data_IF_874701182949
#
_entry.id   IF_874701182949
#
_cell.length_a   1.000
_cell.length_b   1.000
_cell.length_c   1.000
_cell.angle_alpha   90.00
_cell.angle_beta   90.00
_cell.angle_gamma   90.00
#
_symmetry.space_group_name_H-M   'P 1'
#
loop_
_entity.id
_entity.type
_entity.pdbx_description
1 polymer ?
#
# COMPACT_ATOMS: atom_id res chain seq x y z
N UNK A 1 16.54 -10.83 -11.47
CA UNK A 1 16.46 -9.60 -11.58
C UNK A 1 15.12 -9.27 -11.79
N UNK A 2 14.91 -7.91 -12.01
CA UNK A 2 13.26 -7.48 -12.60
C UNK A 2 13.27 -6.12 -12.73
N UNK A 3 12.50 -5.74 -13.71
CA UNK A 3 11.83 -4.27 -13.45
C UNK A 3 10.12 -4.11 -13.21
N UNK A 4 9.66 -3.00 -12.75
CA UNK A 4 8.22 -2.71 -12.22
C UNK A 4 8.60 -0.99 -12.94
N UNK A 5 7.06 -1.20 -14.18
CA UNK A 5 7.18 0.69 -14.30
C UNK A 5 5.89 -0.19 -15.51
N UNK A 6 5.12 1.22 -15.95
CA UNK A 6 4.26 1.06 -16.95
C UNK A 6 4.64 0.46 -17.98
N UNK A 7 3.83 -0.59 -18.19
CA UNK A 7 3.47 -1.43 -19.03
C UNK A 7 4.40 -1.29 -20.32
N UNK A 8 4.09 -0.02 -21.32
CA UNK A 8 4.89 -0.19 -22.57
C UNK A 8 6.74 -0.04 -22.17
N UNK A 9 6.61 1.05 -21.18
CA UNK A 9 8.01 1.62 -20.69
C UNK A 9 8.93 -0.09 -20.23
N UNK A 10 8.14 -1.05 -19.42
CA UNK A 10 8.96 -2.24 -18.73
C UNK A 10 8.88 -3.19 -20.01
N UNK A 11 7.84 -3.37 -21.38
CA UNK A 11 8.52 -4.22 -22.15
C UNK A 11 9.35 -4.00 -23.26
N UNK A 12 9.51 -2.46 -23.26
CA UNK A 12 10.17 -1.81 -24.23
C UNK A 12 11.72 -2.01 -23.61
N UNK A 13 12.31 -2.19 -22.12
CA UNK A 13 13.11 -1.84 -21.12
C UNK A 13 13.47 -3.56 -21.51
N UNK A 14 12.98 -4.78 -21.19
CA UNK A 14 12.93 -5.94 -21.48
C UNK A 14 13.10 -6.34 -22.55
N UNK A 15 12.89 -6.52 -23.84
CA UNK A 15 13.26 -6.06 -24.98
C UNK A 15 14.51 -5.78 -25.58
N UNK A 16 14.77 -4.54 -25.04
CA UNK A 16 16.63 -4.11 -24.92
C UNK A 16 17.04 -4.60 -24.10
N UNK A 17 16.84 -5.23 -23.41
CA UNK A 17 17.85 -6.14 -22.30
C UNK A 17 18.12 -7.04 -22.47
N UNK A 18 17.23 -8.11 -23.21
CA UNK A 18 17.02 -9.69 -23.70
C UNK A 18 18.00 -9.25 -25.06
N UNK A 19 17.98 -8.62 -25.52
CA UNK A 19 19.44 -8.31 -26.40
C UNK A 19 20.71 -8.89 -26.33
N UNK A 20 21.25 -8.67 -25.17
CA UNK A 20 22.97 -9.18 -24.44
C UNK A 20 22.37 -10.24 -23.63
N UNK A 21 21.73 -10.69 -23.58
CA UNK A 21 21.82 -11.99 -22.97
C UNK A 21 20.77 -12.80 -22.94
N UNK A 22 20.75 -14.59 -22.35
CA UNK A 22 19.67 -15.36 -22.96
C UNK A 22 18.95 -15.24 -21.12
N UNK A 23 18.20 -14.54 -21.32
CA UNK A 23 16.93 -14.52 -19.82
C UNK A 23 15.19 -15.35 -20.29
N UNK A 24 14.87 -16.02 -19.66
CA UNK A 24 13.76 -16.28 -19.43
C UNK A 24 12.90 -14.80 -18.73
N UNK A 25 12.00 -14.16 -19.70
CA UNK A 25 11.06 -13.28 -19.30
C UNK A 25 10.08 -13.98 -18.90
N UNK A 26 9.90 -13.60 -17.13
CA UNK A 26 8.53 -14.31 -16.85
C UNK A 26 7.49 -12.70 -16.03
N UNK A 27 5.98 -12.80 -17.10
CA UNK A 27 5.48 -11.63 -16.09
C UNK A 27 5.37 -12.04 -14.65
N UNK A 28 5.37 -11.10 -13.91
CA UNK A 28 4.41 -11.29 -12.35
C UNK A 28 3.29 -10.11 -12.62
N UNK A 29 3.03 -9.21 -11.03
CA UNK A 29 2.18 -9.00 -11.16
C UNK A 29 1.27 -7.89 -12.13
N UNK A 30 0.33 -7.46 -12.65
CA UNK A 30 -0.31 -6.67 -13.25
C UNK A 30 -0.74 -5.62 -12.42
N UNK A 31 -0.39 -4.18 -12.26
CA UNK A 31 -0.92 -3.79 -10.88
C UNK A 31 -1.73 -2.61 -11.73
N UNK A 32 -2.74 -1.53 -11.32
CA UNK A 32 -3.19 -0.25 -11.48
C UNK A 32 -2.46 0.24 -10.69
N UNK A 33 -2.17 1.82 -11.07
CA UNK A 33 -1.22 2.81 -10.04
C UNK A 33 -2.69 3.86 -10.17
N UNK A 34 -2.80 4.43 -8.45
CA UNK A 34 -3.63 5.13 -8.47
C UNK A 34 -2.78 6.55 -7.84
N UNK A 35 -3.87 8.08 -8.12
CA UNK A 35 -3.06 8.77 -7.42
C UNK A 35 -3.95 9.88 -6.86
N UNK A 36 -3.80 10.13 -6.01
CA UNK A 36 -4.90 11.07 -5.16
C UNK A 36 -4.43 12.63 -4.84
N UNK A 37 -5.36 13.12 -5.09
CA UNK A 37 -5.10 15.27 -5.08
C UNK A 37 -5.87 15.61 -3.54
N UNK A 38 -7.54 15.16 -3.71
CA UNK A 38 -8.01 15.77 -2.90
C UNK A 38 -8.97 14.34 -2.16
N UNK A 39 -8.96 14.67 -0.98
CA UNK A 39 -10.14 13.33 -0.47
C UNK A 39 -11.33 13.54 -0.20
N UNK A 40 -12.32 12.49 -0.46
CA UNK A 40 -13.48 12.05 -0.28
C UNK A 40 -13.74 10.56 1.15
N UNK A 41 -14.08 11.55 2.20
CA UNK A 41 -14.42 10.80 4.03
C UNK A 41 -15.20 10.06 3.59
N UNK A 42 -14.97 9.14 3.64
CA UNK A 42 -16.53 7.78 3.56
C UNK A 42 -17.30 8.30 5.51
N UNK A 43 -18.29 8.07 5.08
CA UNK A 43 -19.57 9.01 5.91
C UNK A 43 -19.70 7.19 6.78
N UNK A 44 -20.05 7.72 7.83
CA UNK A 44 -21.01 6.38 8.43
C UNK A 44 -20.32 5.38 9.30
N UNK A 45 -18.62 4.94 9.48
CA UNK A 45 -17.68 4.43 10.13
C UNK A 45 -17.38 4.85 11.20
N UNK A 46 -17.84 4.33 12.34
CA UNK A 46 -17.35 4.05 13.51
C UNK A 46 -15.79 4.15 13.86
N UNK A 47 -15.74 4.58 15.13
CA UNK A 47 -14.23 4.92 15.48
C UNK A 47 -14.02 5.65 14.97
N UNK A 48 -12.09 5.86 15.27
CA UNK A 48 -11.41 6.97 14.94
C UNK A 48 -10.25 7.01 14.51
N UNK A 49 -9.45 7.86 13.56
CA UNK A 49 -7.89 7.82 13.16
C UNK A 49 -6.95 7.52 14.74
N UNK A 50 -5.63 6.85 14.69
CA UNK A 50 -4.98 7.82 15.61
C UNK A 50 -3.26 7.26 14.73
N UNK A 51 -2.27 7.78 15.09
CA UNK A 51 -0.86 7.18 14.92
C UNK A 51 -0.51 6.17 15.51
N UNK A 52 -0.30 5.09 15.05
CA UNK A 52 0.34 3.85 15.89
C UNK A 52 0.95 4.09 16.82
N UNK A 53 0.92 3.16 17.95
CA UNK A 53 2.13 3.51 19.32
C UNK A 53 3.18 2.46 19.79
N UNK A 54 4.18 2.78 20.02
CA UNK A 54 5.66 1.05 19.93
C UNK A 54 4.83 0.29 20.44
N UNK A 55 4.25 0.70 21.64
CA UNK A 55 3.35 -0.92 22.53
C UNK A 55 2.72 -1.95 21.65
N UNK A 56 1.96 -1.23 19.98
CA UNK A 56 1.63 -1.83 19.49
C UNK A 56 2.39 -3.08 18.32
N UNK A 57 4.10 -2.94 18.09
CA UNK A 57 4.54 -3.24 17.26
C UNK A 57 4.56 -4.47 17.02
N UNK A 58 4.43 -5.41 18.35
CA UNK A 58 3.95 -7.34 17.62
C UNK A 58 2.81 -7.22 17.28
N UNK A 59 1.63 -7.05 17.50
CA UNK A 59 0.57 -6.95 16.86
C UNK A 59 0.22 -6.12 15.09
N UNK A 60 1.13 -4.78 14.90
CA UNK A 60 0.93 -4.30 13.72
C UNK A 60 1.96 -5.48 12.88
N UNK A 61 3.15 -5.86 13.70
CA UNK A 61 4.16 -6.64 12.69
C UNK A 61 3.40 -7.86 12.43
N UNK A 62 2.60 -8.29 13.39
CA UNK A 62 1.68 -9.70 12.55
C UNK A 62 0.48 -9.31 11.65
N UNK A 63 0.01 -8.43 11.52
CA UNK A 63 -0.70 -7.69 10.51
C UNK A 63 0.28 -7.54 9.26
N UNK A 64 0.76 -6.94 9.10
CA UNK A 64 2.24 -6.40 8.04
C UNK A 64 2.18 -7.90 7.48
N UNK A 65 3.21 -8.75 8.21
CA UNK A 65 3.29 -10.09 8.17
C UNK A 65 2.28 -10.89 7.01
N UNK A 66 0.93 -11.32 8.22
CA UNK A 66 -0.71 -11.34 7.10
C UNK A 66 -0.70 -10.57 5.87
N UNK A 67 -0.32 -9.56 5.68
CA UNK A 67 -0.38 -8.67 4.35
C UNK A 67 0.57 -8.89 3.13
N UNK A 68 1.82 -9.69 3.66
CA UNK A 68 2.68 -9.90 2.94
C UNK A 68 2.83 -11.66 2.58
N UNK A 69 2.06 -12.06 2.80
CA UNK A 69 1.29 -13.53 2.87
C UNK A 69 0.19 -12.93 1.41
N UNK A 70 -0.78 -12.50 2.32
CA UNK A 70 -2.01 -12.19 1.10
C UNK A 70 -1.58 -11.71 -0.28
N UNK A 71 -0.47 -10.45 -0.46
CA UNK A 71 -0.27 -10.25 -1.14
C UNK A 71 1.27 -10.99 -2.32
N UNK A 72 0.87 -12.07 -1.82
CA UNK A 72 2.39 -12.93 -2.51
C UNK A 72 3.73 -12.33 -2.46
N UNK A 73 3.93 -11.93 -1.50
CA UNK A 73 5.76 -10.75 -1.03
C UNK A 73 6.85 -12.02 -1.15
N UNK A 74 7.77 -11.92 -2.48
CA UNK A 74 9.08 -12.54 -2.58
C UNK A 74 10.11 -11.84 -3.10
N UNK A 75 11.02 -11.84 -2.22
CA UNK A 75 11.54 -12.98 -1.25
C UNK A 75 10.34 -12.57 0.39
N UNK A 76 9.96 -13.11 1.21
CA UNK A 76 9.17 -13.27 2.13
C UNK A 76 10.34 -12.47 3.27
N UNK A 77 10.36 -11.53 4.05
CA UNK A 77 10.88 -10.85 5.21
C UNK A 77 11.07 -12.08 6.68
N UNK A 78 11.22 -12.09 7.29
CA UNK A 78 11.36 -12.79 8.43
C UNK A 78 10.89 -11.63 9.62
N UNK A 79 10.08 -12.77 9.95
CA UNK A 79 9.03 -11.96 10.93
C UNK A 79 10.06 -10.98 12.05
N UNK A 80 10.96 -11.11 12.47
CA UNK A 80 11.49 -9.91 12.57
C UNK A 80 12.11 -8.73 12.36
N UNK A 81 12.53 -9.00 10.72
CA UNK A 81 13.22 -8.31 9.70
C UNK A 81 11.18 -6.83 9.69
N UNK A 82 9.99 -7.84 9.91
CA UNK A 82 9.36 -7.07 9.55
C UNK A 82 8.55 -6.17 11.26
N UNK A 83 9.01 -6.62 12.19
CA UNK A 83 8.71 -6.31 13.54
C UNK A 83 9.95 -4.75 13.21
N UNK A 84 11.12 -5.28 13.35
CA UNK A 84 11.62 -3.40 12.96
C UNK A 84 11.30 -2.85 12.12
N UNK A 85 10.87 -3.08 11.04
CA UNK A 85 10.29 -1.91 10.06
C UNK A 85 9.24 -1.37 10.23
N UNK A 86 8.27 -1.97 11.15
CA UNK A 86 7.06 -1.85 11.57
C UNK A 86 7.43 -0.43 12.63
N UNK A 87 8.41 -0.89 13.59
CA UNK A 87 8.99 -0.29 14.84
C UNK A 87 9.47 1.23 14.43
N UNK A 88 10.40 1.42 13.32
CA UNK A 88 10.93 2.41 12.72
C UNK A 88 9.41 3.34 11.83
N UNK A 89 9.05 2.70 11.65
CA UNK A 89 7.66 3.27 10.60
C UNK A 89 6.45 3.87 11.64
N UNK A 90 6.28 3.28 12.91
CA UNK A 90 5.90 3.95 14.30
C UNK A 90 6.56 5.24 14.59
N UNK A 91 7.96 5.08 14.90
CA UNK A 91 8.18 6.35 15.54
C UNK A 91 8.67 7.18 14.28
N UNK A 92 8.86 6.77 13.19
CA UNK A 92 8.55 8.33 11.91
C UNK A 92 7.18 7.99 11.43
N UNK A 93 6.10 8.12 12.41
CA UNK A 93 4.54 8.39 12.61
C UNK A 93 4.24 8.37 10.75
N UNK A 94 4.57 6.55 10.38
CA UNK A 94 4.18 6.39 8.89
C UNK A 94 3.21 5.57 8.88
N UNK A 95 2.75 5.35 10.28
CA UNK A 95 1.58 4.11 10.75
C UNK A 95 0.61 4.42 11.22
N UNK A 96 -0.73 4.69 10.50
CA UNK A 96 -1.76 5.09 10.86
C UNK A 96 -2.38 3.53 11.36
N UNK A 97 -3.51 4.01 12.74
CA UNK A 97 -4.57 2.60 12.91
C UNK A 97 -5.79 3.44 12.72
N UNK A 98 -6.66 2.82 12.36
CA UNK A 98 -8.00 2.78 12.88
C UNK A 98 -8.81 2.42 13.73
N UNK A 99 -8.62 3.00 15.22
CA UNK A 99 -8.95 2.69 16.54
C UNK A 99 -11.30 2.62 16.57
N UNK A 100 -11.77 1.20 16.75
CA UNK A 100 -12.67 1.15 17.33
C UNK A 100 -12.72 0.68 18.68
N UNK A 101 -13.59 0.85 19.86
CA UNK A 101 -13.93 0.33 20.99
C UNK A 101 -13.03 0.24 21.92
N UNK A 102 -11.60 0.92 21.63
CA UNK A 102 -10.34 1.31 21.96
C UNK A 102 -9.40 0.11 21.51
N UNK A 103 -10.05 -0.39 20.53
CA UNK A 103 -9.09 -1.28 19.77
C UNK A 103 -8.37 -1.21 18.17
N UNK A 104 -7.45 -0.97 17.97
CA UNK A 104 -6.98 -1.20 16.59
C UNK A 104 -7.46 -2.07 15.62
N UNK A 105 -8.30 -1.84 14.45
CA UNK A 105 -9.44 -2.91 13.59
C UNK A 105 -8.74 -2.50 12.06
N UNK A 106 -7.83 -1.91 11.85
CA UNK A 106 -7.48 -1.21 10.80
C UNK A 106 -6.40 -0.67 10.50
N UNK A 107 -5.56 -0.94 9.67
CA UNK A 107 -3.81 0.19 9.60
C UNK A 107 -3.49 0.45 7.92
N UNK A 108 -3.25 1.41 7.81
CA UNK A 108 -2.68 1.97 6.54
C UNK A 108 -0.96 2.70 6.53
N UNK A 109 -0.71 2.50 5.89
CA UNK A 109 1.28 3.69 6.29
C UNK A 109 1.39 3.79 4.50
N UNK A 110 2.10 4.76 5.29
CA UNK A 110 2.81 5.66 4.51
C UNK A 110 4.02 5.53 3.55
N UNK A 111 4.69 5.27 2.78
CA UNK A 111 6.29 4.38 2.14
C UNK A 111 6.71 5.42 0.77
N UNK A 112 7.71 5.11 0.12
CA UNK A 112 8.01 6.10 -0.50
C UNK A 112 8.33 6.96 -1.01
N UNK A 113 8.52 8.01 0.00
CA UNK A 113 8.59 9.44 0.43
C UNK A 113 9.30 9.99 -0.67
N UNK A 114 8.58 10.69 -1.29
CA UNK A 114 8.96 12.57 -2.45
C UNK A 114 8.94 13.18 -1.97
N UNK A 115 9.77 14.62 -2.78
CA UNK A 115 9.32 15.89 -2.29
C UNK A 115 7.93 16.28 -2.73
N UNK A 116 7.30 16.01 -3.50
CA UNK A 116 6.04 16.09 -4.14
C UNK A 116 4.97 15.20 -3.60
N UNK A 117 5.42 13.95 -3.32
CA UNK A 117 4.20 13.15 -2.58
C UNK A 117 4.71 11.73 -2.14
N UNK A 118 4.18 11.05 -1.74
CA UNK A 118 4.11 9.49 -0.60
C UNK A 118 3.28 8.48 -1.31
N UNK A 119 4.02 7.31 -1.32
CA UNK A 119 2.55 5.79 -1.58
C UNK A 119 2.07 5.76 -0.45
N UNK A 120 1.11 5.06 -0.45
CA UNK A 120 -0.27 4.73 0.65
C UNK A 120 -0.05 3.51 0.48
N UNK A 121 0.89 2.17 1.49
CA UNK A 121 0.86 1.00 1.75
C UNK A 121 0.41 0.45 2.43
N UNK A 122 0.55 -1.11 2.17
CA UNK A 122 0.18 -1.87 3.23
C UNK A 122 -1.06 -1.42 4.38
N UNK A 123 -2.26 -1.30 3.69
CA UNK A 123 -3.21 -1.52 3.88
C UNK A 123 -4.18 -2.87 4.27
N UNK A 124 -4.64 -3.02 5.73
CA UNK A 124 -4.57 -4.22 6.44
C UNK A 124 -5.82 -4.11 7.11
N UNK A 125 -7.10 -4.72 6.97
CA UNK A 125 -8.30 -4.94 8.35
C UNK A 125 -8.11 -6.39 8.16
N UNK A 126 -8.04 -6.68 9.79
CA UNK A 126 -8.12 -8.25 9.93
C UNK A 126 -10.02 -8.95 9.63
N UNK A 127 -9.58 -9.64 9.49
CA UNK A 127 -10.98 -10.46 8.65
C UNK A 127 -12.06 -10.44 9.74
N UNK A 128 -12.11 -10.40 10.78
CA UNK A 128 -12.82 -10.27 11.76
C UNK A 128 -13.21 -8.54 11.82
N UNK A 129 -12.55 -7.29 10.87
CA UNK A 129 -13.01 -6.41 11.19
C UNK A 129 -13.64 -5.73 9.54
N UNK A 130 -13.72 -6.47 8.75
CA UNK A 130 -13.68 -6.20 7.29
C UNK A 130 -15.30 -5.85 6.88
N UNK A 131 -15.59 -5.64 5.99
CA UNK A 131 -16.86 -4.72 5.66
C UNK A 131 -17.35 -3.71 6.27
N UNK A 132 -16.90 -2.99 7.59
CA UNK A 132 -17.29 -2.33 8.22
C UNK A 132 -16.58 -0.56 7.75
N UNK A 133 -16.04 -0.64 6.52
CA UNK A 133 -15.28 0.80 5.97
C UNK A 133 -14.24 1.36 6.66
N UNK A 134 -13.95 -0.14 7.45
CA UNK A 134 -12.39 0.82 8.63
C UNK A 134 -11.25 0.97 7.39
N UNK A 135 -10.71 0.13 6.32
CA UNK A 135 -9.76 0.39 5.36
C UNK A 135 -9.73 1.74 4.90
N UNK A 136 -11.17 2.16 4.36
CA UNK A 136 -11.77 3.37 3.92
C UNK A 136 -11.17 4.69 4.10
N UNK A 137 -11.92 4.43 5.79
CA UNK A 137 -11.63 5.59 6.83
C UNK A 137 -10.26 5.80 7.01
N UNK A 138 -9.00 4.51 6.95
CA UNK A 138 -8.13 4.51 7.47
C UNK A 138 -7.10 5.25 6.55
N UNK A 139 -7.32 4.84 4.75
CA UNK A 139 -7.15 5.42 3.76
C UNK A 139 -7.08 6.82 4.02
N UNK A 140 -8.11 7.08 3.83
CA UNK A 140 -8.58 8.31 3.79
C UNK A 140 -8.30 9.68 4.20
N UNK A 141 -8.02 9.34 5.70
CA UNK A 141 -7.70 9.64 6.77
C UNK A 141 -5.75 9.79 6.81
N UNK A 142 -5.24 9.03 6.33
CA UNK A 142 -3.78 9.32 6.07
C UNK A 142 -3.20 9.83 4.83
N UNK A 143 -4.25 9.33 3.83
CA UNK A 143 -4.24 10.36 2.93
C UNK A 143 -3.98 11.86 2.72
N UNK A 144 -5.30 12.40 3.79
CA UNK A 144 -5.91 13.74 3.76
C UNK A 144 -4.71 14.15 4.65
N UNK A 145 -3.99 13.65 6.04
CA UNK A 145 -2.59 14.21 6.72
C UNK A 145 -1.40 14.09 5.57
N UNK A 146 -1.32 13.54 5.20
CA UNK A 146 -0.37 13.45 3.98
C UNK A 146 -0.33 14.92 3.36
N UNK A 147 -1.94 15.26 2.38
CA UNK A 147 -2.25 16.51 2.16
C UNK A 147 -1.50 17.81 3.04
N UNK A 148 -2.19 17.39 4.11
CA UNK A 148 -2.05 18.56 5.38
C UNK A 148 -0.40 18.82 5.42
N UNK A 149 -0.16 17.71 5.38
CA UNK A 149 1.53 17.77 5.90
C UNK A 149 2.30 18.06 4.65
N UNK A 150 2.14 18.54 3.42
CA UNK A 150 2.50 19.60 2.10
C UNK A 150 2.66 18.66 1.01
N UNK A 151 2.30 17.28 0.96
CA UNK A 151 2.38 16.89 -0.02
C UNK A 151 1.07 17.29 -1.29
N UNK A 152 1.45 17.41 -2.33
CA UNK A 152 0.71 17.69 -3.50
C UNK A 152 0.24 16.04 -3.71
N UNK A 153 0.04 15.18 -3.42
CA UNK A 153 -0.42 13.83 -3.86
C UNK A 153 -0.23 12.67 -2.88
N UNK A 154 -1.39 12.03 -2.57
CA UNK A 154 -0.77 10.04 -2.93
C UNK A 154 -0.92 9.33 -3.82
N UNK A 155 -0.19 8.17 -3.85
CA UNK A 155 -0.09 7.24 -5.02
C UNK A 155 -0.48 6.62 -3.78
N UNK A 156 -0.79 5.08 -4.61
CA UNK A 156 -0.69 3.90 -4.62
C UNK A 156 -0.70 2.37 -5.35
N UNK A 157 -0.49 1.34 -5.38
CA UNK A 157 -0.74 0.49 -6.27
C UNK A 157 -1.38 -0.54 -5.86
N UNK A 158 -2.52 -1.32 -6.93
CA UNK A 158 -3.29 -2.36 -6.51
C UNK A 158 -3.52 -3.12 -7.73
N UNK A 159 -3.36 -4.90 -7.32
CA UNK A 159 -3.72 -5.64 -7.87
C UNK A 159 -4.48 -5.35 -8.97
N UNK A 160 -4.23 -5.49 -9.95
CA UNK A 160 -5.53 -5.57 -11.21
C UNK A 160 -6.71 -6.28 -11.12
N UNK A 161 -6.24 -8.31 -10.51
CA UNK A 161 -7.21 -9.01 -9.97
C UNK A 161 -7.91 -8.80 -8.80
N UNK A 162 -7.48 -7.70 -8.37
CA UNK A 162 -8.68 -7.53 -6.91
C UNK A 162 -9.42 -6.09 -7.03
N UNK A 163 -10.65 -6.46 -7.29
CA UNK A 163 -11.86 -5.38 -8.04
C UNK A 163 -12.34 -4.77 -6.73
N UNK A 164 -12.02 -5.19 -5.57
CA UNK A 164 -12.67 -4.44 -4.34
C UNK A 164 -11.85 -3.15 -4.28
N UNK A 165 -10.49 -3.89 -4.26
CA UNK A 165 -9.50 -2.69 -3.68
C UNK A 165 -9.56 -1.56 -4.49
N UNK A 166 -9.73 -1.85 -5.91
CA UNK A 166 -9.91 -0.79 -7.10
C UNK A 166 -11.01 0.32 -7.10
N UNK A 167 -12.44 -0.33 -6.51
CA UNK A 167 -13.93 0.19 -5.89
C UNK A 167 -13.46 1.30 -4.80
N UNK A 168 -12.83 0.80 -3.82
CA UNK A 168 -12.67 1.25 -2.68
C UNK A 168 -12.07 2.64 -2.73
N UNK A 169 -11.03 2.39 -3.25
CA UNK A 169 -9.98 3.78 -3.78
C UNK A 169 -10.35 4.77 -4.20
N UNK A 170 -10.99 4.46 -5.66
CA UNK A 170 -12.38 5.46 -6.56
C UNK A 170 -13.43 6.15 -5.53
N UNK A 171 -13.94 5.53 -4.63
CA UNK A 171 -14.74 6.24 -3.52
C UNK A 171 -13.86 7.36 -2.82
N UNK A 172 -13.29 6.99 -2.07
CA UNK A 172 -12.08 7.98 -1.56
C UNK A 172 -11.46 8.95 -2.06
N UNK A 173 -11.52 9.25 -3.93
CA UNK A 173 -11.18 9.92 -4.80
C UNK A 173 -9.98 9.65 -5.08
N UNK A 174 -9.61 8.44 -5.42
CA UNK A 174 -8.33 8.54 -6.27
C UNK A 174 -8.61 7.82 -7.60
N UNK A 175 -7.74 8.13 -8.49
CA UNK A 175 -7.84 7.89 -10.11
C UNK A 175 -6.49 7.61 -10.43
N UNK A 176 -7.00 6.53 -11.26
CA UNK A 176 -6.32 5.77 -12.50
C UNK A 176 -5.13 6.09 -12.60
N UNK A 177 -4.11 5.97 -13.03
CA UNK A 177 -3.10 6.66 -13.57
C UNK A 177 -2.46 5.71 -14.93
N UNK A 178 -2.70 4.59 -14.66
CA UNK A 178 -2.39 3.44 -15.78
C UNK A 178 -1.75 2.08 -15.26
N UNK A 179 -1.52 1.56 -16.27
CA UNK A 179 -1.20 -0.35 -15.40
C UNK A 179 0.37 -0.07 -15.84
N UNK A 180 0.53 -0.89 -14.73
CA UNK A 180 2.19 -0.95 -14.44
C UNK A 180 2.29 -2.52 -14.08
N UNK A 181 3.75 -3.27 -14.25
CA UNK A 181 3.79 -4.35 -14.51
C UNK A 181 4.76 -4.89 -13.83
N UNK A 182 5.03 -5.85 -13.28
CA UNK A 182 6.53 -6.33 -12.80
C UNK A 182 7.04 -7.22 -13.85
N UNK A 183 8.44 -7.31 -14.04
CA UNK A 183 8.66 -8.42 -14.87
C UNK A 183 9.74 -8.58 -14.65
N UNK A 184 10.36 -10.01 -14.31
CA UNK A 184 11.59 -10.87 -13.91
C UNK A 184 12.63 -11.63 -14.89
N UNK A 185 13.62 -11.46 -14.61
CA UNK A 185 14.48 -12.23 -15.85
C UNK A 185 15.06 -12.89 -15.17
N UNK A 186 15.10 -14.41 -15.08
CA UNK A 186 15.17 -15.79 -14.54
C UNK A 186 16.20 -16.20 -15.27
#
# INVERSE_FOLDING_TARGET
>A
PGVTGPVAVADAFATTWSRGAAFDLRRGMAMMVFELRQVRRPTGVSGQPRWARPEEVDLLADWVDAFNVEVHQTPRPSLEQVRERVLERIHSQNVLVWEDEGRPVSLASRSRPSPRGTAINCVRTPPAYRRRGYASACVAELSQRTLDDGKLFCTLFTDLANPTSNHIYGEIGFESRGEFVELHFD
#
